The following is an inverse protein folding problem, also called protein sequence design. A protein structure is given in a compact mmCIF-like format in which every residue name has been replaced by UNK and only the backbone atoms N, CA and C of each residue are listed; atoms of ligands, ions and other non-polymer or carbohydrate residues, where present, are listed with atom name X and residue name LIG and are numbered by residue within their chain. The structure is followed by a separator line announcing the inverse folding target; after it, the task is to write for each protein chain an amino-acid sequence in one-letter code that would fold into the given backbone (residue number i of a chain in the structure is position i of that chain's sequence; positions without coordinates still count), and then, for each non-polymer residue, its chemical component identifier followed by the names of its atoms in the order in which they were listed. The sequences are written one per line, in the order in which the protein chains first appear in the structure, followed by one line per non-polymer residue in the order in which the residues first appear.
data_IF_472054664846
#
_entry.id   IF_472054664846
#
_cell.length_a   1.000
_cell.length_b   1.000
_cell.length_c   1.000
_cell.angle_alpha   90.00
_cell.angle_beta   90.00
_cell.angle_gamma   90.00
#
_symmetry.space_group_name_H-M   'P 1'
#
loop_
_entity.id
_entity.type
_entity.pdbx_description
1 polymer ?
#
# COMPACT_ATOMS: atom_id res chain seq x y z
N UNK A 1 -4.59 -58.06 1.93
CA UNK A 1 -4.29 -57.01 1.19
C UNK A 1 -4.49 -55.35 1.13
N UNK A 2 -5.78 -55.51 0.85
CA UNK A 2 -6.43 -54.21 0.44
C UNK A 2 -6.40 -53.32 1.94
N UNK A 3 -6.69 -53.89 2.70
CA UNK A 3 -6.39 -52.78 3.94
C UNK A 3 -5.16 -51.75 4.15
N UNK A 4 -4.01 -52.78 3.76
CA UNK A 4 -2.47 -52.25 4.11
C UNK A 4 -2.56 -51.22 2.72
N UNK A 5 -2.67 -51.30 1.55
CA UNK A 5 -2.94 -49.93 0.82
C UNK A 5 -3.89 -48.72 1.01
N UNK A 6 -5.14 -49.17 1.58
CA UNK A 6 -5.78 -48.00 2.47
C UNK A 6 -5.49 -47.30 3.63
N UNK A 7 -4.66 -47.72 4.59
CA UNK A 7 -3.16 -47.18 5.86
C UNK A 7 -2.72 -46.21 4.64
N UNK A 8 -1.75 -47.17 3.81
CA UNK A 8 -0.52 -46.07 2.90
C UNK A 8 -1.11 -44.73 2.65
N UNK A 9 -2.47 -44.90 1.99
CA UNK A 9 -2.75 -43.38 1.44
C UNK A 9 -3.57 -42.95 2.45
N UNK A 10 -4.05 -43.08 3.58
CA UNK A 10 -4.96 -41.92 4.22
C UNK A 10 -3.67 -41.41 5.58
N UNK A 11 -2.31 -42.50 5.74
CA UNK A 11 -1.56 -41.94 6.16
C UNK A 11 -0.36 -40.78 5.36
N UNK A 12 -0.48 -41.01 4.23
CA UNK A 12 0.20 -40.15 3.18
C UNK A 12 -0.45 -38.64 3.07
N UNK A 13 -2.22 -38.62 2.73
CA UNK A 13 -2.77 -37.23 2.94
C UNK A 13 -2.72 -37.06 4.40
N UNK A 14 -2.80 -37.37 5.19
CA UNK A 14 -2.57 -37.01 6.76
C UNK A 14 -0.84 -35.68 7.10
N UNK A 15 -0.13 -36.52 6.88
CA UNK A 15 1.82 -36.01 6.42
C UNK A 15 1.38 -34.96 5.11
N UNK A 16 0.79 -35.25 3.91
CA UNK A 16 0.63 -33.88 3.31
C UNK A 16 -0.32 -32.73 3.37
N UNK A 17 -1.46 -33.04 5.03
CA UNK A 17 -2.21 -31.67 4.87
C UNK A 17 -1.32 -30.94 6.05
N UNK A 18 -0.76 -31.78 7.00
CA UNK A 18 0.36 -31.22 7.83
C UNK A 18 1.31 -29.98 7.10
N UNK A 19 1.35 -29.55 5.96
CA UNK A 19 2.40 -28.96 5.28
C UNK A 19 1.56 -27.75 4.55
N UNK A 20 0.02 -27.58 5.46
CA UNK A 20 -0.48 -26.49 4.78
C UNK A 20 0.32 -25.15 5.43
N UNK A 21 0.58 -24.64 3.89
CA UNK A 21 1.52 -23.11 4.41
C UNK A 21 1.21 -22.32 5.03
N UNK A 22 1.40 -21.44 6.18
CA UNK A 22 0.59 -20.51 6.98
C UNK A 22 0.75 -19.17 6.18
N UNK A 23 -0.19 -18.95 4.98
CA UNK A 23 -0.30 -17.62 3.86
C UNK A 23 -1.07 -16.64 4.77
N UNK A 24 -1.58 -16.93 5.71
CA UNK A 24 -2.48 -15.86 6.74
C UNK A 24 -1.99 -14.59 6.83
N UNK A 25 -0.66 -15.22 7.65
CA UNK A 25 0.15 -13.71 8.26
C UNK A 25 0.69 -13.01 7.05
N UNK A 26 0.77 -13.13 5.44
CA UNK A 26 1.51 -12.44 4.09
C UNK A 26 -0.01 -11.82 3.91
N UNK A 27 -0.94 -12.60 4.07
CA UNK A 27 -2.54 -12.10 3.29
C UNK A 27 -2.81 -10.95 4.31
N UNK A 28 -2.20 -10.64 5.38
CA UNK A 28 -2.94 -10.29 6.47
C UNK A 28 -2.02 -8.74 6.04
N UNK A 29 -0.93 -9.04 6.07
CA UNK A 29 0.67 -8.13 5.76
C UNK A 29 0.18 -7.34 4.33
N UNK A 30 -0.29 -7.94 3.68
CA UNK A 30 -0.63 -7.75 2.05
C UNK A 30 -1.65 -6.59 1.98
N UNK A 31 -2.45 -5.90 3.08
CA UNK A 31 -4.13 -5.32 2.66
C UNK A 31 -4.92 -5.79 1.69
N UNK A 32 -5.10 -7.13 0.96
CA UNK A 32 -5.71 -7.09 0.52
C UNK A 32 -7.21 -7.56 0.74
N UNK A 33 -8.17 -7.45 0.79
CA UNK A 33 -9.45 -7.73 1.55
C UNK A 33 -10.18 -8.90 1.07
N UNK A 34 -10.17 -8.62 -0.79
CA UNK A 34 -10.66 -9.59 -1.59
C UNK A 34 -9.87 -11.00 -1.06
N UNK A 35 -8.70 -10.99 -1.19
CA UNK A 35 -7.75 -11.92 -1.20
C UNK A 35 -7.76 -12.46 0.39
N UNK A 36 -7.57 -11.84 1.47
CA UNK A 36 -8.11 -12.07 3.03
C UNK A 36 -9.92 -13.16 2.90
N UNK A 37 -10.47 -12.49 2.42
CA UNK A 37 -11.71 -13.59 2.03
C UNK A 37 -11.92 -14.87 2.01
N UNK A 38 -11.14 -14.78 0.38
CA UNK A 38 -10.49 -16.41 -0.07
C UNK A 38 -9.72 -17.00 0.62
N UNK A 39 -8.51 -16.68 1.37
CA UNK A 39 -7.52 -17.14 2.39
C UNK A 39 -8.38 -17.48 3.50
N UNK A 40 -9.52 -17.28 4.13
CA UNK A 40 -10.00 -17.67 5.49
C UNK A 40 -10.96 -18.62 5.00
N UNK A 41 -11.14 -18.64 4.02
CA UNK A 41 -12.28 -19.59 2.99
C UNK A 41 -11.72 -20.68 3.19
N UNK A 42 -10.40 -20.97 2.90
CA UNK A 42 -9.34 -22.02 2.06
C UNK A 42 -8.89 -22.26 3.28
N UNK A 43 -8.25 -21.67 4.70
CA UNK A 43 -8.56 -22.23 5.57
C UNK A 43 -9.53 -23.48 6.30
N UNK A 44 -10.80 -22.64 6.71
CA UNK A 44 -11.85 -23.57 6.53
C UNK A 44 -12.21 -24.72 6.04
N UNK A 45 -11.96 -24.44 5.03
CA UNK A 45 -12.18 -25.73 3.91
C UNK A 45 -11.17 -26.89 4.64
N UNK A 46 -9.79 -26.31 4.72
CA UNK A 46 -8.44 -27.02 5.29
C UNK A 46 -8.98 -27.76 6.36
N UNK A 47 -9.49 -27.41 7.35
CA UNK A 47 -9.65 -27.61 8.67
C UNK A 47 -11.29 -28.45 8.85
N UNK A 48 -12.00 -28.37 8.02
CA UNK A 48 -12.76 -29.58 7.49
C UNK A 48 -12.48 -30.57 6.76
N UNK A 49 -11.40 -30.59 5.69
CA UNK A 49 -11.13 -31.85 4.84
C UNK A 49 -9.88 -32.52 6.54
N UNK A 50 -9.07 -31.81 7.54
CA UNK A 50 -8.30 -32.64 8.41
C UNK A 50 -9.49 -33.29 9.63
N UNK A 51 -10.26 -32.54 9.56
CA UNK A 51 -11.63 -33.59 10.62
C UNK A 51 -12.48 -34.41 9.99
N UNK A 52 -12.24 -34.77 8.32
CA UNK A 52 -12.99 -35.97 7.89
C UNK A 52 -11.78 -36.59 7.88
N UNK A 53 -10.70 -36.66 7.65
CA UNK A 53 -9.20 -37.13 7.27
C UNK A 53 -9.03 -38.17 8.81
N UNK A 54 -9.29 -37.33 10.02
CA UNK A 54 -9.32 -37.82 11.52
C UNK A 54 -10.55 -38.21 11.65
N UNK A 55 -11.92 -38.50 10.93
CA UNK A 55 -12.99 -39.27 11.00
C UNK A 55 -12.84 -40.85 9.99
N UNK A 56 -12.53 -40.67 9.56
CA UNK A 56 -12.07 -41.66 8.46
C UNK A 56 -10.56 -42.40 9.08
N UNK A 57 -9.69 -42.05 9.68
CA UNK A 57 -8.99 -43.11 10.48
C UNK A 57 -9.35 -44.21 11.40
N UNK A 58 -10.61 -43.32 12.40
CA UNK A 58 -11.80 -43.82 13.28
C UNK A 58 -12.19 -44.86 12.92
N UNK A 59 -12.84 -44.17 11.81
CA UNK A 59 -13.36 -45.70 10.88
C UNK A 59 -12.87 -46.89 10.23
N UNK A 60 -11.56 -46.43 9.82
CA UNK A 60 -10.69 -47.74 9.80
C UNK A 60 -10.56 -48.28 10.72
N UNK A 61 -9.83 -47.82 11.81
CA UNK A 61 -9.76 -48.40 12.81
C UNK A 61 -10.64 -49.41 13.60
N UNK A 62 -11.85 -48.61 13.57
CA UNK A 62 -13.07 -49.65 13.93
C UNK A 62 -13.09 -50.86 13.33
N UNK A 63 -13.00 -51.11 11.78
CA UNK A 63 -13.42 -52.19 10.54
C UNK A 63 -11.94 -53.21 11.05
N UNK A 64 -11.06 -52.38 11.68
CA UNK A 64 -9.54 -53.58 11.96
C UNK A 64 -10.23 -54.12 12.91
N UNK A 65 -11.15 -53.59 14.08
CA UNK A 65 -11.32 -54.75 15.19
C UNK A 65 -12.10 -55.29 15.16
N UNK A 66 -12.90 -55.72 14.15
CA UNK A 66 -13.79 -56.35 13.86
C UNK A 66 -13.71 -57.85 13.14
N UNK A 67 -13.75 -59.02 13.58
CA UNK A 67 -13.15 -60.13 13.32
C UNK A 67 -14.31 -60.65 12.73
N UNK A 68 -15.29 -60.55 12.16
CA UNK A 68 -16.56 -61.51 11.15
C UNK A 68 -16.50 -60.83 9.29
N UNK A 69 -16.09 -61.51 8.44
CA UNK A 69 -15.74 -61.36 8.04
C UNK A 69 -16.77 -60.44 6.56
N UNK A 70 -18.02 -60.85 6.78
CA UNK A 70 -19.33 -59.95 6.26
C UNK A 70 -19.44 -58.54 6.21
N UNK A 71 -19.26 -57.81 7.41
CA UNK A 71 -19.54 -56.68 7.62
C UNK A 71 -18.10 -55.64 7.32
N UNK A 72 -17.16 -55.79 7.13
CA UNK A 72 -15.96 -55.02 6.74
C UNK A 72 -15.97 -55.26 5.22
N UNK A 73 -16.79 -55.46 4.20
CA UNK A 73 -16.39 -54.82 2.72
C UNK A 73 -17.47 -53.92 2.40
N UNK A 74 -18.89 -53.34 2.60
CA UNK A 74 -19.29 -52.49 2.55
C UNK A 74 -18.64 -51.07 3.24
N UNK A 75 -18.58 -51.40 4.33
CA UNK A 75 -17.67 -50.32 5.31
C UNK A 75 -16.18 -50.13 4.41
N UNK A 76 -15.83 -50.70 4.07
CA UNK A 76 -14.68 -50.55 2.95
C UNK A 76 -15.23 -49.68 1.75
N UNK A 77 -16.08 -50.11 1.05
CA UNK A 77 -16.49 -49.87 -0.20
C UNK A 77 -16.36 -48.13 0.79
N UNK A 78 -17.42 -47.72 1.53
CA UNK A 78 -17.88 -46.35 2.14
C UNK A 78 -16.59 -45.39 2.22
N UNK A 79 -15.37 -45.87 3.21
CA UNK A 79 -14.45 -45.25 3.54
C UNK A 79 -13.57 -45.41 1.89
N UNK A 80 -13.90 -45.61 0.96
CA UNK A 80 -12.87 -45.92 -0.26
C UNK A 80 -13.25 -44.51 -1.11
N UNK A 81 -15.15 -44.23 -1.51
CA UNK A 81 -15.89 -43.27 -1.81
C UNK A 81 -15.24 -42.08 -0.82
N UNK A 82 -15.08 -41.75 0.30
CA UNK A 82 -15.13 -41.04 1.33
C UNK A 82 -13.68 -40.20 0.91
N UNK A 83 -12.85 -41.20 0.65
CA UNK A 83 -11.23 -41.02 -0.08
C UNK A 83 -11.30 -40.55 -1.12
N UNK A 84 -12.05 -41.01 -2.43
CA UNK A 84 -12.10 -40.24 -3.43
C UNK A 84 -12.45 -38.87 -3.56
N UNK A 85 -13.83 -38.54 -3.04
CA UNK A 85 -14.31 -37.36 -2.71
C UNK A 85 -13.49 -36.15 -2.26
N UNK A 86 -12.66 -36.66 -0.86
CA UNK A 86 -11.60 -36.17 -0.02
C UNK A 86 -10.11 -35.57 -1.04
N UNK A 87 -9.88 -36.78 -2.14
CA UNK A 87 -9.30 -36.11 -2.73
C UNK A 87 -9.41 -35.49 -4.01
N UNK A 88 -10.54 -35.37 -3.99
CA UNK A 88 -11.02 -34.20 -5.11
C UNK A 88 -11.29 -32.72 -4.32
N UNK A 89 -11.05 -32.73 -3.28
CA UNK A 89 -11.56 -31.56 -2.45
C UNK A 89 -10.16 -31.16 -1.83
N UNK A 90 -9.12 -31.91 -2.06
CA UNK A 90 -7.52 -31.91 -1.89
C UNK A 90 -6.67 -30.77 -3.11
N UNK A 91 -7.62 -31.57 -4.27
CA UNK A 91 -7.20 -30.78 -5.56
C UNK A 91 -7.56 -29.46 -5.60
N UNK A 92 -9.04 -29.50 -5.40
CA UNK A 92 -9.28 -28.25 -5.57
C UNK A 92 -9.18 -27.43 -4.70
N UNK A 93 -8.87 -27.44 -3.26
CA UNK A 93 -7.68 -26.72 -2.10
C UNK A 93 -6.16 -26.29 -2.95
N UNK A 94 -5.67 -27.42 -3.13
CA UNK A 94 -4.13 -26.96 -4.00
C UNK A 94 -4.37 -25.79 -4.88
N UNK A 95 -5.46 -26.03 -5.77
CA UNK A 95 -5.39 -24.78 -6.71
C UNK A 95 -5.72 -23.74 -6.12
N UNK A 96 -6.92 -23.58 -4.99
CA UNK A 96 -6.67 -22.20 -4.83
C UNK A 96 -5.98 -21.87 -3.55
N UNK A 97 -5.30 -22.39 -2.71
CA UNK A 97 -3.97 -21.97 -2.79
C UNK A 97 -2.98 -21.48 -3.30
N UNK A 98 -2.82 -22.08 -5.13
CA UNK A 98 -1.90 -21.36 -6.27
C UNK A 98 -2.49 -20.35 -6.53
N UNK A 99 -4.06 -20.00 -6.37
CA UNK A 99 -3.96 -18.49 -6.66
C UNK A 99 -3.71 -17.95 -5.77
N UNK A 100 -4.27 -18.15 -4.29
CA UNK A 100 -3.75 -17.21 -3.46
C UNK A 100 -2.37 -16.71 -3.38
N UNK A 101 -1.72 -17.34 -3.12
CA UNK A 101 -0.11 -17.28 -3.63
C UNK A 101 0.22 -16.43 -4.71
N UNK A 102 -0.36 -16.60 -5.74
CA UNK A 102 -0.22 -15.84 -7.26
C UNK A 102 -0.42 -14.13 -6.68
N UNK A 103 -2.10 -14.28 -5.82
CA UNK A 103 -2.28 -12.94 -5.90
C UNK A 103 -1.61 -12.73 -5.01
N UNK A 104 -1.32 -12.73 -3.72
CA UNK A 104 -0.10 -12.57 -2.74
C UNK A 104 1.27 -11.73 -3.62
N UNK A 105 1.65 -12.23 -4.75
CA UNK A 105 2.66 -12.07 -4.85
C UNK A 105 2.69 -10.71 -6.25
N UNK A 106 1.47 -10.59 -6.48
CA UNK A 106 1.23 -8.89 -7.25
C UNK A 106 0.85 -7.95 -6.49
N UNK A 107 0.00 -8.89 -4.78
CA UNK A 107 0.22 -7.63 -4.28
C UNK A 107 1.02 -7.22 -3.48
N UNK A 108 2.38 -7.82 -3.31
CA UNK A 108 3.73 -7.60 -3.13
C UNK A 108 4.08 -6.66 -3.72
N UNK A 109 4.36 -7.19 -4.76
CA UNK A 109 4.83 -6.57 -6.05
C UNK A 109 4.69 -4.78 -6.49
N UNK A 110 2.90 -4.58 -6.12
CA UNK A 110 2.59 -3.43 -6.66
C UNK A 110 2.43 -2.79 -5.24
N UNK A 111 2.22 -3.14 -3.91
CA UNK A 111 3.27 -2.62 -2.70
C UNK A 111 4.54 -2.25 -2.69
N UNK A 112 5.06 -2.90 -3.24
CA UNK A 112 6.66 -2.27 -3.38
C UNK A 112 7.22 -1.77 -4.35
N UNK A 113 6.45 -1.53 -5.67
CA UNK A 113 6.29 -0.05 -6.89
C UNK A 113 6.25 1.13 -6.10
N UNK A 114 4.94 0.84 -5.22
CA UNK A 114 4.21 2.29 -4.20
C UNK A 114 5.03 2.53 -3.26
N UNK A 115 6.00 1.59 -2.58
CA UNK A 115 6.70 2.16 -1.45
C UNK A 115 7.82 2.74 -2.64
N UNK A 116 8.59 2.29 -3.30
CA UNK A 116 9.43 3.00 -4.07
C UNK A 116 8.77 4.40 -4.48
N UNK A 117 7.61 4.19 -5.06
CA UNK A 117 7.02 5.71 -5.28
C UNK A 117 6.95 6.75 -4.23
N UNK A 118 7.04 5.83 -3.17
CA UNK A 118 6.88 7.12 -1.73
C UNK A 118 8.47 7.52 -1.51
N UNK A 119 9.43 6.70 -1.35
CA UNK A 119 10.80 7.05 -1.34
C UNK A 119 11.04 8.55 -2.35
N UNK A 120 10.82 8.39 -3.66
CA UNK A 120 11.27 9.63 -4.19
C UNK A 120 9.96 9.80 -5.28
N UNK A 121 9.21 10.44 -5.26
CA UNK A 121 8.29 10.83 -6.46
C UNK A 121 9.04 11.61 -7.33
N UNK A 122 9.78 11.69 -7.76
CA UNK A 122 10.59 11.52 -8.68
C UNK A 122 11.50 11.31 -9.80
N UNK A 123 11.96 9.97 -9.29
CA UNK A 123 12.53 8.73 -9.63
C UNK A 123 11.09 7.33 -10.45
N UNK A 124 11.25 8.16 -11.81
CA UNK A 124 10.64 7.17 -12.65
C UNK A 124 9.46 7.28 -13.33
N UNK A 125 8.81 8.27 -12.86
CA UNK A 125 7.48 9.06 -13.20
C UNK A 125 7.81 10.07 -14.69
N UNK A 126 7.16 8.90 -15.95
CA UNK A 126 7.18 9.32 -17.37
C UNK A 126 5.66 9.63 -17.57
N UNK A 127 4.80 10.84 -17.89
CA UNK A 127 3.41 10.63 -17.93
C UNK A 127 3.12 9.47 -18.69
N UNK A 128 2.28 8.84 -18.42
CA UNK A 128 0.95 7.83 -19.15
C UNK A 128 -0.11 8.60 -19.05
N UNK A 129 -1.06 8.09 -20.54
CA UNK A 129 -1.95 9.17 -20.99
C UNK A 129 -3.30 8.28 -20.11
N UNK A 130 -4.08 9.46 -20.25
CA UNK A 130 -5.36 8.99 -19.70
C UNK A 130 -6.40 8.65 -20.89
N UNK A 131 -6.05 9.32 -22.14
CA UNK A 131 -6.89 8.89 -23.03
C UNK A 131 -5.88 9.07 -24.75
N UNK A 132 -6.46 8.12 -25.58
CA UNK A 132 -5.63 8.10 -27.10
C UNK A 132 -6.18 9.39 -27.74
N UNK A 133 -6.68 10.16 -27.74
CA UNK A 133 -7.45 11.28 -28.68
C UNK A 133 -7.09 12.25 -28.88
N UNK A 134 -5.96 13.24 -28.02
CA UNK A 134 -4.75 14.14 -27.78
C UNK A 134 -3.69 14.51 -27.21
N UNK A 135 -3.35 13.42 -27.00
CA UNK A 135 -1.96 13.68 -26.49
C UNK A 135 -0.57 12.97 -27.38
N UNK A 136 0.74 13.65 -27.09
CA UNK A 136 1.33 13.43 -28.29
C UNK A 136 2.43 12.41 -26.92
N UNK A 137 2.00 11.21 -28.17
CA UNK A 137 3.15 10.28 -27.44
C UNK A 137 4.57 11.01 -27.10
N UNK A 138 5.40 10.47 -25.74
CA UNK A 138 6.49 11.55 -25.99
C UNK A 138 7.43 10.77 -27.09
N UNK A 139 8.13 11.29 -28.35
CA UNK A 139 8.76 10.35 -29.40
C UNK A 139 9.46 9.57 -28.98
N UNK A 140 9.73 8.30 -28.77
CA UNK A 140 10.61 7.34 -28.22
C UNK A 140 9.98 6.20 -29.32
N UNK A 141 10.98 6.03 -30.39
CA UNK A 141 11.04 4.68 -30.89
C UNK A 141 11.46 3.94 -30.16
N UNK A 142 10.61 3.06 -29.21
CA UNK A 142 11.00 1.93 -27.98
C UNK A 142 11.14 2.78 -26.56
N UNK A 143 11.31 1.67 -26.00
CA UNK A 143 11.32 1.65 -24.30
C UNK A 143 11.70 3.06 -23.27
N UNK A 144 12.13 3.92 -24.11
CA UNK A 144 12.54 5.43 -23.69
C UNK A 144 12.09 6.46 -23.83
N UNK A 145 11.47 6.94 -22.70
CA UNK A 145 10.27 7.73 -22.53
C UNK A 145 11.17 9.63 -22.84
N UNK A 146 10.36 9.95 -24.21
CA UNK A 146 10.89 11.39 -24.60
C UNK A 146 10.63 12.40 -23.71
N UNK A 147 11.87 13.31 -22.97
CA UNK A 147 12.05 14.35 -22.01
C UNK A 147 11.14 15.58 -22.92
N UNK A 148 10.97 15.52 -23.91
CA UNK A 148 10.08 16.45 -24.87
C UNK A 148 8.79 16.22 -25.52
N UNK A 149 7.90 16.49 -24.63
CA UNK A 149 6.20 16.80 -25.43
C UNK A 149 6.50 18.03 -26.51
N UNK A 150 5.89 17.54 -27.80
CA UNK A 150 5.89 18.42 -28.47
C UNK A 150 4.73 18.54 -29.16
N UNK A 151 4.30 19.90 -29.29
CA UNK A 151 2.49 20.63 -29.64
C UNK A 151 2.31 20.36 -31.13
N UNK A 152 3.31 20.09 -31.76
CA UNK A 152 3.56 20.08 -33.87
C UNK A 152 2.04 18.70 -34.03
N UNK A 153 1.36 17.93 -33.21
CA UNK A 153 0.48 17.04 -33.13
C UNK A 153 -0.91 17.48 -33.15
N UNK A 154 -1.09 18.93 -32.53
CA UNK A 154 -2.45 20.02 -32.71
C UNK A 154 -2.60 21.19 -33.77
N UNK A 155 -1.79 20.65 -34.72
CA UNK A 155 -1.37 21.73 -35.80
C UNK A 155 -3.72 21.28 -36.49
N UNK A 156 -4.18 22.70 -36.69
CA UNK A 156 -5.79 22.20 -37.34
C UNK A 156 -6.41 22.11 -35.81
N UNK A 157 -6.18 22.14 -34.61
CA UNK A 157 -7.02 21.75 -33.24
C UNK A 157 -6.51 23.60 -32.40
N UNK A 158 -7.86 23.91 -32.30
CA UNK A 158 -7.89 24.76 -31.52
C UNK A 158 -7.27 24.55 -30.08
N UNK A 159 -7.12 23.63 -29.43
CA UNK A 159 -6.56 23.18 -28.26
C UNK A 159 -5.92 22.24 -28.29
N UNK A 160 -4.12 22.59 -27.46
CA UNK A 160 -3.71 21.42 -27.30
C UNK A 160 -3.73 21.09 -26.02
N UNK A 161 -3.52 19.55 -25.37
CA UNK A 161 -3.28 19.72 -23.94
C UNK A 161 -2.06 18.73 -23.74
N UNK A 162 -1.61 19.15 -22.60
CA UNK A 162 0.10 18.15 -22.17
C UNK A 162 0.05 17.29 -21.36
N UNK A 163 0.46 16.65 -21.03
CA UNK A 163 0.35 15.41 -19.55
C UNK A 163 1.39 16.50 -18.81
N UNK A 164 0.84 16.89 -17.28
CA UNK A 164 1.82 17.37 -16.34
C UNK A 164 3.24 16.86 -16.01
N UNK A 165 4.37 17.13 -16.18
CA UNK A 165 5.28 16.32 -15.13
C UNK A 165 6.28 17.32 -14.93
N UNK A 166 7.03 17.08 -13.92
CA UNK A 166 8.00 18.28 -13.37
C UNK A 166 9.59 18.04 -14.01
N UNK A 167 9.52 17.00 -14.77
CA UNK A 167 10.88 16.95 -15.04
C UNK A 167 10.77 17.01 -16.95
N UNK A 168 9.30 17.55 -17.15
CA UNK A 168 9.06 17.49 -19.04
C UNK A 168 9.89 18.90 -19.57
N UNK A 169 9.56 18.53 -20.43
CA UNK A 169 10.28 19.52 -21.45
C UNK A 169 8.56 20.16 -22.80
N UNK A 170 8.28 21.07 -22.64
CA UNK A 170 7.32 21.49 -22.98
C UNK A 170 7.60 22.50 -24.44
N UNK A 171 7.21 21.74 -25.94
CA UNK A 171 7.41 22.82 -27.26
C UNK A 171 6.49 22.98 -27.29
N UNK A 172 6.26 24.24 -27.58
CA UNK A 172 4.92 25.42 -28.31
C UNK A 172 4.89 25.87 -29.58
N UNK A 173 4.36 25.80 -30.72
CA UNK A 173 4.23 26.27 -31.88
C UNK A 173 3.69 27.73 -31.34
N UNK A 174 4.31 29.40 -31.98
CA UNK A 174 3.84 30.42 -31.79
C UNK A 174 3.91 31.33 -33.35
N UNK A 175 3.22 32.20 -33.81
CA UNK A 175 3.38 32.75 -34.93
C UNK A 175 3.13 34.58 -34.98
N UNK A 176 3.73 35.09 -35.63
CA UNK A 176 4.05 36.46 -35.74
C UNK A 176 2.51 36.66 -35.91
N UNK A 177 2.17 38.07 -35.36
CA UNK A 177 0.76 38.44 -35.43
C UNK A 177 -0.47 38.03 -34.83
N UNK A 178 -0.44 36.77 -34.22
CA UNK A 178 -1.40 35.90 -33.52
C UNK A 178 -0.35 35.52 -31.95
N UNK A 179 -1.63 35.37 -30.80
CA UNK A 179 -1.38 35.27 -29.58
C UNK A 179 -1.47 33.92 -28.79
N UNK A 180 -0.88 32.93 -28.50
CA UNK A 180 -1.04 31.79 -28.12
C UNK A 180 -0.95 31.79 -26.09
N UNK A 181 -2.41 31.53 -26.00
CA UNK A 181 -3.04 31.29 -24.46
C UNK A 181 -1.97 29.92 -23.94
N UNK A 182 -1.58 30.32 -22.74
CA UNK A 182 -1.09 28.60 -21.82
C UNK A 182 -1.93 29.22 -20.60
N UNK A 183 -3.07 28.30 -20.39
CA UNK A 183 -3.72 28.07 -19.29
C UNK A 183 -3.34 26.98 -17.99
N UNK A 184 -2.77 27.11 -17.13
CA UNK A 184 -2.28 26.66 -15.92
C UNK A 184 -3.18 25.95 -14.99
N UNK A 185 -2.68 25.20 -13.93
CA UNK A 185 -3.73 24.56 -12.71
C UNK A 185 -4.48 25.75 -12.49
N UNK A 186 -6.17 25.20 -11.91
CA UNK A 186 -6.90 26.10 -11.62
C UNK A 186 -6.25 26.37 -9.84
N UNK A 187 -7.01 27.56 -9.62
CA UNK A 187 -6.46 27.51 -7.79
C UNK A 187 -4.65 27.79 -7.80
N UNK A 188 -4.00 28.30 -8.59
CA UNK A 188 -3.30 28.68 -8.43
C UNK A 188 -2.48 29.94 -9.27
N UNK A 189 -1.46 30.99 -8.89
CA UNK A 189 -0.92 32.00 -8.88
C UNK A 189 0.47 32.11 -9.96
N UNK A 190 0.85 32.30 -10.96
CA UNK A 190 2.06 32.57 -11.62
C UNK A 190 2.97 33.57 -10.60
N UNK A 191 3.94 32.85 -10.33
CA UNK A 191 5.00 33.65 -9.30
C UNK A 191 6.46 34.34 -10.11
N UNK A 192 6.79 33.52 -11.33
CA UNK A 192 7.92 33.72 -12.03
C UNK A 192 7.51 33.41 -13.17
N UNK A 193 7.74 34.28 -14.40
CA UNK A 193 8.14 33.82 -16.01
C UNK A 193 9.17 34.34 -16.37
N UNK A 194 10.08 33.90 -16.85
CA UNK A 194 11.76 34.06 -17.76
C UNK A 194 11.76 33.57 -18.88
N UNK A 195 12.54 34.12 -19.34
CA UNK A 195 12.86 33.54 -21.07
C UNK A 195 14.24 33.93 -21.09
N UNK A 196 14.97 32.72 -22.49
CA UNK A 196 16.22 33.21 -22.63
C UNK A 196 16.17 34.55 -23.83
N UNK A 197 15.57 34.48 -24.66
CA UNK A 197 15.02 35.57 -25.16
C UNK A 197 14.00 36.48 -25.34
N UNK A 198 14.01 37.47 -24.65
CA UNK A 198 12.63 38.71 -23.92
C UNK A 198 12.67 39.56 -24.67
N UNK A 199 13.56 39.58 -26.11
CA UNK A 199 13.00 40.93 -26.58
C UNK A 199 12.65 40.14 -28.21
N UNK A 200 12.54 39.14 -28.40
CA UNK A 200 11.57 38.52 -29.55
C UNK A 200 10.60 38.04 -29.16
N UNK A 201 10.06 38.12 -27.87
CA UNK A 201 8.86 37.96 -27.24
C UNK A 201 8.32 38.32 -26.28
N UNK A 202 7.16 38.66 -26.27
CA UNK A 202 6.28 39.55 -25.24
C UNK A 202 5.09 38.60 -24.48
N UNK A 203 4.94 38.88 -23.50
CA UNK A 203 4.73 38.07 -21.97
C UNK A 203 3.44 38.88 -21.06
N UNK A 204 2.52 38.67 -21.06
CA UNK A 204 1.44 38.83 -20.40
C UNK A 204 0.46 38.08 -20.05
N UNK A 205 0.51 38.39 -18.13
CA UNK A 205 -0.57 37.54 -17.65
C UNK A 205 -1.98 37.77 -17.28
N UNK A 206 -2.75 36.77 -17.01
CA UNK A 206 -4.26 37.24 -16.08
C UNK A 206 -4.84 35.95 -15.42
N UNK A 207 -5.97 36.20 -14.96
CA UNK A 207 -6.51 35.18 -13.87
C UNK A 207 -8.04 35.34 -14.24
N UNK A 208 -9.07 34.15 -15.05
CA UNK A 208 -9.99 34.18 -14.98
C UNK A 208 -10.63 33.28 -14.64
N UNK A 209 -11.61 33.24 -14.20
CA UNK A 209 -12.48 31.85 -12.94
C UNK A 209 -11.55 31.26 -11.79
N UNK A 210 -9.90 32.01 -11.43
CA UNK A 210 -9.21 31.52 -10.40
C UNK A 210 -8.60 30.67 -11.20
N UNK A 211 -8.05 30.41 -13.21
CA UNK A 211 -7.10 30.04 -13.97
C UNK A 211 -5.71 30.98 -14.30
N UNK A 212 -4.97 31.01 -13.77
CA UNK A 212 -3.99 31.54 -14.02
C UNK A 212 -3.93 31.17 -15.84
N UNK A 213 -3.63 32.51 -16.83
CA UNK A 213 -3.43 32.41 -18.31
C UNK A 213 -1.75 33.16 -18.60
N UNK A 214 -1.22 33.01 -19.32
CA UNK A 214 0.40 33.19 -20.04
C UNK A 214 -0.33 33.76 -21.52
N UNK A 215 -0.36 34.69 -21.90
CA UNK A 215 -0.66 34.98 -23.45
C UNK A 215 0.75 35.71 -23.95
N UNK A 216 1.56 34.57 -24.73
CA UNK A 216 2.67 34.77 -25.64
C UNK A 216 2.35 35.00 -26.93
N UNK A 217 3.22 36.42 -27.72
CA UNK A 217 3.37 36.75 -28.55
C UNK A 217 4.56 36.86 -29.29
N UNK A 218 5.00 36.22 -30.54
CA UNK A 218 6.13 36.34 -30.55
C UNK A 218 6.35 37.95 -31.72
N UNK A 219 7.56 38.74 -31.34
CA UNK A 219 7.69 39.74 -32.45
C UNK A 219 8.98 39.62 -33.55
N UNK A 220 9.42 38.54 -33.56
CA UNK A 220 10.11 38.88 -34.89
C UNK A 220 9.64 37.29 -35.20
N UNK A 221 10.10 36.89 -36.97
CA UNK A 221 9.53 35.80 -37.28
C UNK A 221 9.96 34.60 -37.49
N UNK A 222 11.24 34.61 -37.40
CA UNK A 222 12.02 33.17 -36.54
C UNK A 222 12.79 33.33 -35.17
N UNK A 223 12.29 32.83 -34.30
CA UNK A 223 13.17 32.52 -33.04
C UNK A 223 12.95 31.36 -32.65
N UNK A 224 13.69 30.34 -31.75
CA UNK A 224 13.23 29.64 -30.99
C UNK A 224 14.00 29.97 -29.95
N UNK A 225 13.36 29.78 -28.14
CA UNK A 225 13.99 30.05 -27.24
C UNK A 225 13.25 29.30 -25.97
N UNK A 226 13.97 29.27 -25.09
CA UNK A 226 13.10 28.81 -23.87
C UNK A 226 12.40 29.40 -22.92
N UNK A 227 11.47 29.40 -22.28
CA UNK A 227 10.81 29.81 -21.24
C UNK A 227 10.32 29.08 -20.23
N UNK A 228 10.55 29.80 -18.87
CA UNK A 228 10.52 29.01 -17.26
C UNK A 228 9.04 29.79 -16.90
N UNK A 229 7.91 29.13 -16.59
CA UNK A 229 7.24 29.91 -15.78
C UNK A 229 7.03 28.68 -14.43
N UNK A 230 7.04 29.54 -13.48
CA UNK A 230 6.50 28.96 -12.55
C UNK A 230 5.37 29.50 -11.40
N UNK A 231 4.55 28.58 -10.96
CA UNK A 231 3.42 29.06 -9.98
C UNK A 231 3.56 28.75 -8.84
N UNK A 232 2.18 28.31 -7.62
CA UNK A 232 2.97 28.02 -6.15
C UNK A 232 3.25 26.43 -6.10
N UNK A 233 2.48 25.72 -6.88
CA UNK A 233 2.72 24.28 -6.69
C UNK A 233 3.92 23.79 -7.87
N UNK A 234 3.40 24.18 -9.79
CA UNK A 234 3.87 23.47 -10.62
C UNK A 234 5.29 24.57 -11.26
N UNK A 235 6.00 23.71 -12.16
CA UNK A 235 7.28 24.52 -12.64
C UNK A 235 7.19 24.18 -14.29
N UNK A 236 7.19 24.77 -15.22
CA UNK A 236 7.10 24.91 -16.46
C UNK A 236 8.09 25.15 -16.76
N UNK A 237 8.80 23.70 -17.70
CA UNK A 237 9.77 24.10 -18.79
C UNK A 237 9.07 24.04 -20.35
N UNK A 238 9.26 25.08 -20.69
CA UNK A 238 8.80 25.77 -22.33
C UNK A 238 9.80 25.96 -23.02
N UNK A 239 10.25 25.16 -24.55
CA UNK A 239 10.10 25.74 -25.68
C UNK A 239 9.50 26.48 -26.64
N UNK A 240 9.80 27.60 -26.89
CA UNK A 240 8.98 28.40 -27.79
C UNK A 240 9.60 28.42 -29.41
N UNK A 241 8.49 27.75 -30.28
CA UNK A 241 9.22 28.21 -31.76
C UNK A 241 8.46 29.13 -32.20
N UNK A 242 8.75 29.33 -33.30
CA UNK A 242 7.81 30.51 -34.12
C UNK A 242 7.62 29.13 -35.58
N UNK A 243 6.66 29.43 -36.09
CA UNK A 243 5.89 28.53 -37.67
C UNK A 243 5.24 29.72 -38.00
N UNK A 244 4.88 29.06 -39.09
CA UNK A 244 3.93 30.12 -40.40
C UNK A 244 2.06 29.24 -39.56
N UNK A 245 2.19 28.33 -38.61
CA UNK A 245 1.17 28.00 -37.54
C UNK A 245 1.38 27.99 -36.24
N UNK A 246 0.40 28.13 -35.51
CA UNK A 246 0.57 28.28 -33.66
C UNK A 246 -0.50 27.24 -32.87
N UNK A 247 -0.22 26.92 -32.08
CA UNK A 247 -1.04 26.48 -30.73
C UNK A 247 -1.97 27.49 -30.31
N UNK A 248 -3.15 27.57 -30.38
CA UNK A 248 -4.03 28.99 -30.05
C UNK A 248 -4.19 28.89 -28.39
N UNK A 249 -4.20 27.85 -27.77
CA UNK A 249 -4.50 27.45 -26.58
C UNK A 249 -4.03 26.41 -25.95
N UNK A 250 -3.11 25.88 -25.42
CA UNK A 250 -2.59 25.39 -24.59
C UNK A 250 -2.86 24.63 -22.88
N UNK A 251 -3.15 23.62 -22.68
CA UNK A 251 -3.47 23.43 -21.76
C UNK A 251 -2.46 22.18 -20.86
N UNK A 252 -2.48 21.96 -19.20
CA UNK A 252 -2.17 20.68 -18.67
C UNK A 252 -3.37 19.87 -18.42
N UNK A 253 -3.06 18.79 -18.69
CA UNK A 253 -3.77 17.78 -17.51
C UNK A 253 -2.66 16.90 -16.61
N UNK A 254 -3.56 17.02 -14.93
CA UNK A 254 -2.25 16.31 -13.74
C UNK A 254 -2.80 14.89 -13.38
N UNK A 255 -3.35 14.10 -14.38
CA UNK A 255 -3.76 12.97 -14.12
C UNK A 255 -2.88 12.01 -13.42
N UNK A 256 -1.30 12.08 -13.25
CA UNK A 256 -0.43 11.59 -12.78
C UNK A 256 -0.55 12.09 -11.02
N UNK A 257 -0.20 13.42 -10.96
CA UNK A 257 -1.00 14.00 -9.27
C UNK A 257 -1.76 13.76 -8.53
N UNK A 258 -2.80 13.42 -9.81
CA UNK A 258 -4.69 12.94 -9.15
C UNK A 258 -4.12 11.66 -8.62
N UNK A 259 -3.59 10.87 -9.33
CA UNK A 259 -3.67 9.77 -9.07
C UNK A 259 -2.89 9.07 -7.75
N UNK A 260 -1.72 9.77 -7.75
CA UNK A 260 -0.76 9.81 -6.43
C UNK A 260 -1.32 10.31 -5.31
N UNK A 261 -1.96 11.44 -5.58
CA UNK A 261 -3.19 12.01 -4.22
C UNK A 261 -3.94 11.09 -4.06
N UNK A 262 -4.78 10.61 -4.81
CA UNK A 262 -5.42 9.52 -4.85
C UNK A 262 -5.53 8.40 -3.97
N UNK A 263 -4.18 7.65 -4.54
CA UNK A 263 -3.69 6.86 -3.67
C UNK A 263 -3.10 6.96 -2.27
N UNK A 264 -2.32 8.54 -1.99
CA UNK A 264 -2.15 8.87 -1.26
C UNK A 264 -3.21 9.03 -0.02
N UNK A 265 -4.58 9.47 -0.89
CA UNK A 265 -5.49 9.70 0.25
C UNK A 265 -5.86 8.40 0.55
N UNK A 266 -6.14 7.45 0.00
CA UNK A 266 -6.72 6.24 0.28
C UNK A 266 -5.53 5.21 1.09
N UNK A 267 -4.36 5.63 0.81
CA UNK A 267 -3.77 5.11 1.96
C UNK A 267 -3.84 5.58 3.55
N UNK A 268 -4.34 6.63 3.22
CA UNK A 268 -4.03 7.75 4.65
C UNK A 268 -5.81 7.20 5.29
N UNK A 269 -6.55 7.12 4.43
CA UNK A 269 -7.72 6.62 4.66
C UNK A 269 -7.61 5.08 5.54
N UNK A 270 -7.26 4.68 4.61
CA UNK A 270 -6.92 3.06 5.06
C UNK A 270 -6.05 2.73 6.35
N UNK A 271 -4.89 3.75 6.74
CA UNK A 271 -4.60 4.51 7.75
C UNK A 271 -5.52 4.53 9.05
N UNK A 272 -6.28 5.40 8.44
CA UNK A 272 -7.10 6.23 9.70
C UNK A 272 -8.66 4.98 10.02
N UNK A 273 -8.45 4.26 9.00
CA UNK A 273 -9.62 2.83 9.57
C UNK A 273 -9.29 1.44 9.45
N UNK A 274 -7.73 1.91 9.38
CA UNK A 274 -6.84 0.17 9.92
C UNK A 274 -6.41 0.66 11.36
N UNK A 275 -6.66 1.84 12.08
CA UNK A 275 -5.78 1.59 13.21
C UNK A 275 -4.55 1.43 13.46
N UNK A 276 -3.67 1.46 12.36
CA UNK A 276 -2.33 1.59 12.90
C UNK A 276 -1.84 2.74 13.62
N UNK A 277 -1.31 2.13 14.65
CA UNK A 277 0.00 2.83 15.94
C UNK A 277 1.34 3.33 14.90
N UNK A 278 1.02 4.32 14.26
CA UNK A 278 2.41 4.83 13.79
C UNK A 278 3.15 5.23 14.26
N UNK A 279 4.13 3.98 14.27
CA UNK A 279 6.03 4.62 15.11
C UNK A 279 6.35 5.59 14.04
N UNK A 280 6.76 6.77 14.95
CA UNK A 280 6.62 7.88 13.93
C UNK A 280 8.49 7.56 13.00
N UNK A 281 9.21 6.67 13.41
CA UNK A 281 10.68 6.71 13.27
C UNK A 281 10.90 5.20 13.78
N UNK A 282 10.88 4.31 12.48
CA UNK A 282 11.22 2.73 12.98
C UNK A 282 12.91 2.90 12.96
N UNK A 283 13.46 3.73 12.67
CA UNK A 283 14.77 4.07 13.66
C UNK A 283 15.81 4.09 14.24
N UNK A 284 14.43 4.51 15.31
CA UNK A 284 15.18 4.95 16.64
C UNK A 284 13.96 4.03 17.86
N UNK A 285 13.55 2.73 17.62
CA UNK A 285 12.95 2.06 18.43
C UNK A 285 13.87 1.54 19.28
N UNK A 286 13.52 1.84 20.59
CA UNK A 286 14.36 1.62 21.74
C UNK A 286 13.64 0.50 22.47
N UNK A 287 13.70 -0.69 22.54
CA UNK A 287 13.37 -1.97 23.00
C UNK A 287 13.95 -2.31 24.49
N UNK A 288 14.59 -1.50 25.19
CA UNK A 288 15.23 -1.35 26.36
C UNK A 288 14.32 -1.46 27.26
N UNK A 289 13.36 -2.19 27.45
CA UNK A 289 12.34 -2.22 28.72
C UNK A 289 12.23 -3.43 29.35
N UNK A 290 12.55 -3.57 30.78
CA UNK A 290 12.41 -5.24 31.56
C UNK A 290 10.70 -5.29 32.09
N UNK A 291 10.16 -6.27 31.88
CA UNK A 291 8.49 -6.07 32.40
C UNK A 291 8.57 -7.53 33.60
N UNK A 292 7.95 -6.51 34.53
CA UNK A 292 7.79 -7.90 35.92
C UNK A 292 6.72 -7.44 36.84
N UNK A 293 6.44 -8.59 37.60
CA UNK A 293 5.45 -8.60 38.24
C UNK A 293 4.12 -9.13 37.52
N UNK A 294 2.61 -8.82 38.00
CA UNK A 294 1.97 -9.77 37.62
C UNK A 294 2.11 -11.00 37.24
N UNK A 295 0.68 -11.81 37.07
CA UNK A 295 0.22 -13.25 36.59
C UNK A 295 1.21 -13.14 34.99
N UNK A 296 1.54 -14.06 34.87
CA UNK A 296 1.81 -14.63 33.16
C UNK A 296 0.85 -14.23 32.02
N UNK A 297 -0.14 -14.54 32.46
CA UNK A 297 -1.23 -14.25 31.27
C UNK A 297 -1.65 -12.52 31.02
N UNK A 298 -1.46 -11.68 31.76
CA UNK A 298 -1.68 -10.25 32.29
C UNK A 298 -0.34 -9.47 31.78
N UNK A 299 0.61 -10.11 31.51
CA UNK A 299 1.91 -9.12 31.44
C UNK A 299 1.93 -9.00 29.27
N UNK A 300 2.35 -7.87 29.52
CA UNK A 300 2.83 -7.10 28.14
C UNK A 300 4.36 -8.35 27.53
N UNK A 301 3.60 -8.36 26.29
CA UNK A 301 4.54 -9.27 25.66
C UNK A 301 5.61 -8.58 25.12
N UNK A 302 5.72 -7.18 24.86
CA UNK A 302 6.60 -6.52 23.99
C UNK A 302 6.19 -4.82 24.74
N UNK A 303 7.41 -3.99 24.84
CA UNK A 303 7.39 -2.69 25.26
C UNK A 303 8.64 -2.12 24.65
N UNK A 304 8.17 -1.31 23.81
CA UNK A 304 9.18 -0.16 22.94
C UNK A 304 8.82 0.86 22.94
N UNK A 305 9.80 1.96 22.95
CA UNK A 305 9.42 3.40 22.92
C UNK A 305 10.31 4.02 21.05
N UNK A 306 9.86 5.20 20.51
CA UNK A 306 9.88 5.42 19.47
C UNK A 306 10.78 6.73 19.61
N UNK A 307 10.97 7.00 20.54
CA UNK A 307 11.50 8.59 21.42
C UNK A 307 10.43 9.41 21.55
N UNK A 308 9.61 9.35 20.96
CA UNK A 308 8.29 10.62 21.77
C UNK A 308 7.69 9.80 22.47
N UNK A 309 7.03 8.29 22.19
CA UNK A 309 5.95 7.60 22.34
C UNK A 309 6.16 6.55 23.41
N UNK A 310 5.73 5.70 23.79
CA UNK A 310 6.18 4.27 24.59
C UNK A 310 4.70 3.53 24.33
N UNK A 311 5.14 2.24 23.81
CA UNK A 311 4.09 1.26 23.45
C UNK A 311 4.23 -0.14 24.15
N UNK A 312 3.28 -0.74 24.75
CA UNK A 312 2.75 -1.78 25.97
C UNK A 312 2.07 -2.48 25.10
N UNK A 313 2.38 -3.62 24.52
CA UNK A 313 2.10 -4.41 23.53
C UNK A 313 1.61 -5.67 24.75
N UNK A 314 0.48 -6.38 24.44
CA UNK A 314 0.04 -7.38 24.96
C UNK A 314 -0.35 -8.40 24.18
N UNK A 315 -0.38 -9.49 25.02
CA UNK A 315 -0.98 -10.85 23.73
C UNK A 315 -2.49 -10.79 23.72
N UNK A 316 -3.28 -10.74 24.55
CA UNK A 316 -4.58 -10.46 24.36
C UNK A 316 -5.10 -8.80 24.10
N UNK A 317 -6.26 -8.80 23.05
CA UNK A 317 -7.47 -7.53 23.47
C UNK A 317 -7.34 -7.08 24.87
N UNK A 318 -7.03 -6.15 24.83
CA UNK A 318 -6.76 -5.11 26.70
C UNK A 318 -8.58 -4.23 26.65
N UNK A 319 -9.47 -5.35 26.93
CA UNK A 319 -10.72 -4.78 26.96
C UNK A 319 -11.21 -3.40 28.38
N UNK A 320 -10.32 -3.45 29.25
CA UNK A 320 -10.29 -2.63 29.86
C UNK A 320 -9.19 -1.97 30.57
N UNK A 321 -9.78 -0.21 31.02
CA UNK A 321 -8.49 0.34 31.30
C UNK A 321 -8.05 0.44 32.85
N UNK A 322 -6.89 0.54 32.72
CA UNK A 322 -5.74 0.05 34.08
C UNK A 322 -5.10 1.29 34.53
N UNK A 323 -5.20 1.91 36.05
CA UNK A 323 -4.54 3.17 36.12
C UNK A 323 -2.89 2.53 35.91
N UNK A 324 -2.16 3.62 34.84
CA UNK A 324 -1.36 3.80 34.83
C UNK A 324 -0.11 4.62 35.35
N UNK A 325 1.02 4.81 36.31
CA UNK A 325 1.63 5.24 36.81
C UNK A 325 2.93 5.08 36.19
N UNK A 326 3.64 6.32 35.57
CA UNK A 326 4.71 6.60 35.45
C UNK A 326 5.95 7.43 36.10
N UNK A 327 7.45 6.94 36.05
CA UNK A 327 8.23 7.64 36.55
C UNK A 327 9.17 8.58 35.40
N UNK A 328 9.36 9.14 35.38
CA UNK A 328 10.34 10.18 34.04
C UNK A 328 11.46 10.50 34.85
N UNK A 329 12.74 10.52 33.81
CA UNK A 329 13.90 10.69 34.32
C UNK A 329 14.15 11.98 35.32
N UNK A 330 13.83 12.92 35.10
CA UNK A 330 13.49 13.99 36.15
C UNK A 330 13.01 14.04 37.04
N UNK A 331 12.15 12.93 36.94
CA UNK A 331 11.04 13.12 38.40
C UNK A 331 11.30 12.21 39.41
N UNK A 332 11.45 12.55 40.87
CA UNK A 332 11.43 10.91 42.06
C UNK A 332 10.59 10.56 42.02
N UNK A 333 9.07 11.10 42.05
CA UNK A 333 8.18 10.65 42.16
C UNK A 333 7.22 9.93 41.13
N UNK A 334 6.42 8.96 41.03
CA UNK A 334 5.35 7.89 40.28
C UNK A 334 4.36 9.11 39.91
N UNK A 335 3.69 9.39 38.89
CA UNK A 335 2.53 10.42 38.25
C UNK A 335 1.75 9.49 37.90
N UNK A 336 0.56 9.47 37.92
CA UNK A 336 -0.74 8.97 37.06
C UNK A 336 -0.79 9.20 36.16
N UNK A 337 -0.77 8.64 34.99
CA UNK A 337 -0.54 9.34 33.29
C UNK A 337 -1.75 8.66 32.11
N UNK A 338 -2.12 9.18 31.55
CA UNK A 338 -3.37 8.93 30.59
C UNK A 338 -2.48 8.77 29.55
N UNK A 339 -3.26 7.29 28.96
CA UNK A 339 -2.31 7.16 27.65
C UNK A 339 -3.80 6.04 26.72
N UNK A 340 -3.77 5.74 25.96
CA UNK A 340 -4.73 5.52 24.60
C UNK A 340 -5.00 4.30 24.64
N UNK A 341 -5.41 3.17 24.81
CA UNK A 341 -5.74 2.12 24.13
C UNK A 341 -6.29 1.85 22.41
N UNK A 342 -5.37 1.03 21.86
CA UNK A 342 -5.15 0.85 20.51
C UNK A 342 -5.05 -0.54 19.90
N UNK A 343 -5.80 -1.66 19.65
CA UNK A 343 -5.70 -3.08 19.28
C UNK A 343 -5.43 -3.24 20.75
N UNK A 344 -4.25 -4.06 21.00
CA UNK A 344 -3.24 -4.86 22.00
C UNK A 344 -2.51 -4.05 22.71
N UNK A 345 -2.71 -2.70 22.32
CA UNK A 345 -1.87 -1.67 22.99
C UNK A 345 -2.08 -0.64 24.10
N UNK A 346 -1.27 -0.39 24.34
CA UNK A 346 -1.16 0.67 25.31
C UNK A 346 -0.16 2.04 25.00
N UNK A 347 -0.69 3.10 24.68
CA UNK A 347 0.10 4.26 24.24
C UNK A 347 0.40 5.55 24.83
N UNK A 348 1.09 5.59 25.26
CA UNK A 348 1.68 6.43 26.27
C UNK A 348 2.39 7.64 25.61
N UNK A 349 1.85 8.70 25.42
CA UNK A 349 2.44 10.05 24.72
C UNK A 349 4.05 10.75 25.34
N UNK A 350 4.28 9.80 26.01
CA UNK A 350 5.37 10.10 26.78
C UNK A 350 6.53 8.60 26.96
N UNK A 351 8.10 8.79 27.18
CA UNK A 351 9.30 8.18 27.04
C UNK A 351 9.17 8.01 28.76
N UNK A 352 9.70 6.97 29.50
CA UNK A 352 9.76 6.84 31.32
C UNK A 352 10.75 5.84 31.20
N UNK A 353 11.15 6.30 32.80
CA UNK A 353 11.89 5.04 33.23
C UNK A 353 11.82 4.18 34.15
N UNK A 354 10.71 4.31 34.39
CA UNK A 354 9.62 3.39 35.20
C UNK A 354 8.18 3.41 35.15
N UNK A 355 7.72 2.62 34.81
CA UNK A 355 6.21 2.43 34.71
C UNK A 355 5.45 1.40 35.80
N UNK A 356 3.86 1.87 36.20
CA UNK A 356 3.51 0.56 36.73
C UNK A 356 1.79 1.01 36.57
N UNK A 357 1.47 -0.81 35.80
CA UNK A 357 0.20 -1.27 35.76
C UNK A 357 -0.67 -1.65 37.13
N UNK A 358 -1.65 -1.26 37.84
CA UNK A 358 -2.47 -1.65 38.57
C UNK A 358 -3.69 -2.09 38.42
N UNK A 359 -3.53 -3.38 37.95
CA UNK A 359 -4.52 -4.11 37.34
C UNK A 359 -5.34 -4.72 38.57
N UNK A 360 -5.45 -4.36 40.00
CA UNK A 360 -5.83 -4.82 41.37
C UNK A 360 -5.18 -4.40 42.47
N UNK A 361 -5.54 -4.06 43.29
CA UNK A 361 -4.55 -3.73 44.87
C UNK A 361 -3.50 -4.64 44.84
N UNK A 362 -3.57 -6.07 44.69
CA UNK A 362 -2.48 -6.99 44.99
C UNK A 362 -1.55 -7.33 43.75
N UNK A 363 -2.62 -6.93 42.26
CA UNK A 363 -1.41 -7.52 41.04
C UNK A 363 -0.74 -6.13 40.21
N UNK A 364 0.26 -6.08 40.21
CA UNK A 364 0.74 -4.71 40.08
C UNK A 364 1.75 -5.66 39.08
N UNK A 365 1.86 -4.93 37.73
CA UNK A 365 3.42 -5.16 36.45
C UNK A 365 3.74 -4.25 36.22
N UNK A 366 5.61 -4.14 36.75
CA UNK A 366 6.49 -3.13 36.74
C UNK A 366 6.85 -3.29 35.58
N UNK A 367 7.02 -1.91 34.72
CA UNK A 367 8.29 -2.31 33.41
C UNK A 367 9.25 -0.89 33.98
N UNK A 368 11.20 -1.20 33.26
CA UNK A 368 11.80 -0.58 34.10
C UNK A 368 12.27 -0.82 32.96
N UNK A 369 12.87 0.90 32.27
CA UNK A 369 13.80 0.72 31.25
C UNK A 369 15.27 0.85 31.99
N UNK A 370 16.05 0.09 31.00
CA UNK A 370 17.48 -0.83 31.35
C UNK A 370 18.62 0.20 31.05
N UNK A 371 18.72 1.62 30.84
CA UNK A 371 19.32 2.45 30.33
C UNK A 371 19.68 3.13 31.80
#
# INVERSE_FOLDING_TARGET
MKNNKLKKIICGALLCSTFAVPYMGSVEAAKAPDVKAEAQQTEKSQQEMQDKLTALEGKLKAVEADKTGETNTAAIKEITEELKELHKQMESSAVAQSRIMEALDDVQYKNKEMEKFMEDPSDGYYGTAATEKYLVYPGGNGSTPSYTQDAINAQGNSTMIFAYAPNQLYKIYCRRGYLTDLAFHKGENIKFVGGGDTVGWTVTTSNVDGVPHLYIKPVVETSTTNLIVTTEKHSYQLILNTSDWYNPMVTWTYEAENLANGLLAKAKEDRLTTGQVATTNIASLDFSYRVSGGESSSRPSMVFSDGEKTFIKFDKMVARKYPLFIKEKSSKDMKITNYKVKDNYFIVEKVFDRAQIRLSDSEIITIKHSK
#
